data_IF_302672236465
#
_entry.id   IF_302672236465
#
_cell.length_a   1.000
_cell.length_b   1.000
_cell.length_c   1.000
_cell.angle_alpha   90.00
_cell.angle_beta   90.00
_cell.angle_gamma   90.00
#
_symmetry.space_group_name_H-M   'P 1'
#
loop_
_entity.id
_entity.type
_entity.pdbx_description
1 polymer ?
#
# COMPACT_ATOMS: atom_id res chain seq x y z
N UNK A 1 -31.02 5.23 0.14
CA UNK A 1 -30.97 3.97 -1.23
C UNK A 1 -29.87 3.42 -0.22
N UNK A 2 -29.78 2.02 -0.29
CA UNK A 2 -28.72 1.04 0.21
C UNK A 2 -27.53 0.98 -0.83
N UNK A 3 -26.27 0.91 -0.24
CA UNK A 3 -25.20 1.11 -0.61
C UNK A 3 -24.69 -0.23 -1.23
N UNK A 4 -24.73 -0.52 -2.83
CA UNK A 4 -23.91 -1.51 -2.94
C UNK A 4 -22.57 -1.21 -3.30
N UNK A 5 -22.17 -2.80 -3.45
CA UNK A 5 -20.09 -3.25 -3.86
C UNK A 5 -20.44 -2.21 -5.16
N UNK A 6 -19.03 -1.68 -5.00
CA UNK A 6 -18.66 -0.91 -6.49
C UNK A 6 -17.38 -1.76 -7.20
N UNK A 7 -17.20 -3.19 -6.61
CA UNK A 7 -16.01 -3.76 -7.18
C UNK A 7 -14.38 -2.99 -6.80
N UNK A 8 -13.90 -2.59 -8.02
CA UNK A 8 -12.54 -1.60 -8.15
C UNK A 8 -13.15 -0.25 -8.31
N UNK A 9 -14.41 0.04 -8.49
CA UNK A 9 -14.50 1.30 -8.58
C UNK A 9 -14.61 2.49 -7.52
N UNK A 10 -15.16 3.53 -7.53
CA UNK A 10 -16.42 4.49 -6.71
C UNK A 10 -17.20 4.66 -7.10
N UNK A 11 -18.07 4.81 -6.17
CA UNK A 11 -19.71 5.13 -6.28
C UNK A 11 -19.92 6.75 -7.23
N UNK A 12 -18.87 7.18 -6.75
CA UNK A 12 -19.24 9.26 -6.83
C UNK A 12 -18.31 9.82 -7.90
N UNK A 13 -16.78 8.71 -8.07
CA UNK A 13 -15.59 9.54 -9.11
C UNK A 13 -15.10 8.20 -10.09
N UNK A 14 -14.72 9.33 -10.90
CA UNK A 14 -13.95 8.37 -12.37
C UNK A 14 -12.88 9.40 -12.60
N UNK A 15 -11.59 8.78 -12.93
CA UNK A 15 -11.15 7.48 -12.62
C UNK A 15 -10.81 7.21 -11.13
N UNK A 16 -11.30 6.33 -10.79
CA UNK A 16 -10.60 5.71 -8.94
C UNK A 16 -10.59 4.67 -8.80
N UNK A 17 -9.78 4.21 -8.42
CA UNK A 17 -9.20 2.69 -8.52
C UNK A 17 -7.89 2.24 -8.54
N UNK A 18 -7.79 0.70 -8.88
CA UNK A 18 -6.69 0.15 -9.61
C UNK A 18 -6.50 -0.04 -10.90
N UNK A 19 -5.51 0.05 -11.18
CA UNK A 19 -5.17 0.07 -13.09
C UNK A 19 -4.15 -0.59 -12.89
N UNK A 20 -3.76 -1.31 -14.74
CA UNK A 20 -2.96 -2.20 -14.80
C UNK A 20 -1.69 -1.41 -15.25
N UNK A 21 -0.03 -1.71 -14.85
CA UNK A 21 0.93 -0.86 -15.23
C UNK A 21 1.86 -2.41 -15.83
N UNK A 22 2.34 -1.97 -16.59
CA UNK A 22 3.36 -3.24 -17.32
C UNK A 22 3.97 -4.24 -16.42
N UNK A 23 4.48 -3.84 -15.25
CA UNK A 23 5.03 -4.88 -14.22
C UNK A 23 3.72 -5.05 -12.45
N UNK A 24 2.82 -4.92 -12.48
CA UNK A 24 1.79 -5.26 -11.70
C UNK A 24 0.74 -3.76 -11.64
N UNK A 25 0.36 -3.39 -10.95
CA UNK A 25 -0.86 -2.51 -10.46
C UNK A 25 -0.66 -0.82 -9.59
N UNK A 26 -1.37 0.14 -10.19
CA UNK A 26 -1.20 1.19 -9.54
C UNK A 26 -2.61 1.48 -8.87
N UNK A 27 -2.76 2.40 -8.07
CA UNK A 27 -3.96 3.33 -7.53
C UNK A 27 -3.39 4.52 -8.28
N UNK A 28 -5.09 5.00 -8.60
CA UNK A 28 -5.40 6.16 -9.04
C UNK A 28 -6.06 6.58 -8.53
N UNK A 29 -6.31 8.02 -7.87
CA UNK A 29 -7.64 8.34 -7.52
C UNK A 29 -7.76 9.99 -8.04
N UNK A 30 -8.93 10.43 -9.12
CA UNK A 30 -9.39 11.55 -9.32
C UNK A 30 -10.46 12.32 -8.14
N UNK A 31 -9.99 13.09 -7.78
CA UNK A 31 -11.33 13.45 -6.69
C UNK A 31 -11.71 14.64 -6.88
N UNK A 32 -10.89 15.59 -7.93
CA UNK A 32 -11.51 17.14 -8.75
C UNK A 32 -11.41 17.29 -10.10
N UNK A 33 -11.72 17.86 -10.45
CA UNK A 33 -11.61 18.57 -11.76
C UNK A 33 -10.24 18.79 -12.26
N UNK A 34 -9.62 19.40 -11.55
CA UNK A 34 -8.14 19.48 -11.49
C UNK A 34 -7.28 18.45 -11.79
N UNK A 35 -7.49 17.89 -10.42
CA UNK A 35 -6.18 16.59 -11.10
C UNK A 35 -6.98 15.79 -12.29
N UNK A 36 -8.42 15.73 -13.00
CA UNK A 36 -8.74 15.22 -14.06
C UNK A 36 -7.87 15.89 -15.59
N UNK A 37 -7.44 17.34 -15.01
CA UNK A 37 -6.75 17.98 -16.43
C UNK A 37 -5.30 17.62 -16.28
N UNK A 38 -4.84 17.46 -15.34
CA UNK A 38 -3.59 17.30 -14.76
C UNK A 38 -3.52 16.00 -15.41
N UNK A 39 -3.91 14.54 -14.65
CA UNK A 39 -4.18 14.22 -15.21
C UNK A 39 -4.47 13.86 -16.98
N UNK A 40 -5.17 14.63 -17.63
CA UNK A 40 -5.25 13.84 -19.18
C UNK A 40 -4.29 14.69 -20.08
N UNK A 41 -3.53 15.83 -19.36
CA UNK A 41 -2.40 16.26 -19.71
C UNK A 41 -1.27 15.29 -19.33
N UNK A 42 -0.95 14.46 -19.07
CA UNK A 42 0.35 13.64 -18.32
C UNK A 42 -0.12 12.82 -19.45
N UNK A 43 -1.19 12.44 -19.71
CA UNK A 43 -1.61 10.89 -20.60
C UNK A 43 -1.50 11.49 -22.21
N UNK A 44 -1.16 12.97 -22.33
CA UNK A 44 -0.99 13.86 -23.67
C UNK A 44 -2.40 13.39 -24.22
N UNK A 45 -3.60 13.11 -23.73
CA UNK A 45 -4.38 12.88 -24.20
C UNK A 45 -5.59 13.95 -24.45
N UNK A 46 -5.34 15.07 -25.56
CA UNK A 46 -6.01 16.20 -26.00
C UNK A 46 -7.45 16.18 -26.40
N UNK A 47 -7.61 15.08 -26.61
CA UNK A 47 -9.24 14.81 -26.57
C UNK A 47 -9.92 14.45 -25.60
N UNK A 48 -9.78 14.23 -24.84
CA UNK A 48 -10.36 13.75 -23.60
C UNK A 48 -10.39 15.38 -22.53
N UNK A 49 -9.00 16.31 -22.46
CA UNK A 49 -9.68 17.67 -22.33
C UNK A 49 -10.66 18.39 -23.14
N UNK A 50 -10.50 18.15 -24.23
CA UNK A 50 -11.96 18.82 -25.11
C UNK A 50 -12.88 18.13 -25.11
N UNK A 51 -13.07 16.88 -24.69
CA UNK A 51 -14.65 16.32 -24.25
C UNK A 51 -15.24 17.05 -22.91
N UNK A 52 -16.10 17.91 -23.32
CA UNK A 52 -17.37 18.68 -22.46
C UNK A 52 -18.09 17.61 -21.32
N UNK A 53 -18.34 16.62 -21.68
CA UNK A 53 -19.36 15.29 -21.00
C UNK A 53 -18.23 15.24 -19.96
N UNK A 54 -16.56 15.60 -19.96
CA UNK A 54 -15.54 14.47 -19.27
C UNK A 54 -15.11 15.45 -17.94
N UNK A 55 -15.55 16.76 -18.45
CA UNK A 55 -15.13 18.39 -17.68
C UNK A 55 -15.67 18.33 -16.41
N UNK A 56 -16.45 17.66 -15.93
CA UNK A 56 -17.01 17.57 -14.45
C UNK A 56 -16.90 16.31 -14.24
N UNK A 57 -17.13 16.10 -12.56
CA UNK A 57 -16.81 14.97 -11.73
C UNK A 57 -18.00 14.44 -11.97
N UNK A 58 -19.22 14.84 -12.38
CA UNK A 58 -20.27 13.75 -12.50
C UNK A 58 -20.36 13.42 -14.25
N UNK A 59 -19.99 14.01 -14.55
CA UNK A 59 -20.09 13.84 -16.00
C UNK A 59 -18.96 12.73 -16.45
N UNK A 60 -17.43 12.80 -15.38
CA UNK A 60 -16.63 11.39 -15.96
C UNK A 60 -17.68 10.00 -15.00
N UNK A 61 -18.18 10.41 -14.02
CA UNK A 61 -18.65 9.27 -13.27
C UNK A 61 -19.68 8.78 -14.23
N UNK A 62 -20.55 9.46 -14.92
CA UNK A 62 -21.32 8.70 -15.93
C UNK A 62 -20.73 8.06 -17.16
N UNK A 63 -19.41 8.71 -17.17
CA UNK A 63 -18.71 7.64 -18.55
C UNK A 63 -17.65 7.03 -18.11
N UNK A 64 -18.24 6.59 -16.50
CA UNK A 64 -16.83 5.67 -15.73
C UNK A 64 -15.61 5.01 -16.62
N UNK A 65 -16.21 3.56 -17.37
CA UNK A 65 -16.03 2.74 -18.10
C UNK A 65 -15.29 3.26 -19.49
N UNK A 66 -15.41 4.36 -19.92
CA UNK A 66 -15.10 4.91 -21.08
C UNK A 66 -13.51 6.08 -20.39
N UNK A 67 -13.78 6.52 -19.18
CA UNK A 67 -12.32 6.74 -18.48
C UNK A 67 -11.56 6.01 -18.26
N UNK A 68 -11.81 5.12 -17.52
CA UNK A 68 -11.01 3.98 -16.78
C UNK A 68 -10.59 2.99 -18.20
N UNK A 69 -11.25 2.83 -19.51
CA UNK A 69 -10.30 1.91 -20.18
C UNK A 69 -9.33 3.17 -21.13
N UNK A 70 -9.40 4.52 -21.05
CA UNK A 70 -8.52 5.35 -21.63
C UNK A 70 -7.39 5.06 -20.57
N UNK A 71 -7.49 5.30 -19.56
CA UNK A 71 -6.66 5.82 -18.30
C UNK A 71 -6.06 3.97 -18.19
N UNK A 72 -6.25 3.07 -18.15
CA UNK A 72 -6.02 1.50 -18.44
C UNK A 72 -4.88 1.30 -19.35
N UNK A 73 -5.62 2.04 -20.54
CA UNK A 73 -4.62 1.67 -22.03
C UNK A 73 -3.71 2.08 -21.80
N UNK A 74 -3.74 3.67 -21.31
CA UNK A 74 -2.35 4.69 -21.14
C UNK A 74 -1.36 3.88 -19.68
N UNK A 75 -2.07 3.50 -18.86
CA UNK A 75 -0.56 2.55 -17.71
C UNK A 75 -0.18 1.46 -17.78
N UNK A 76 -0.63 0.84 -18.65
CA UNK A 76 -0.33 -0.51 -19.37
C UNK A 76 1.15 -0.04 -19.98
N UNK A 77 1.50 1.31 -20.53
CA UNK A 77 2.58 1.58 -21.27
C UNK A 77 3.88 1.69 -20.55
N UNK A 78 3.37 2.05 -18.78
CA UNK A 78 4.50 1.91 -18.09
C UNK A 78 4.58 0.89 -17.23
N UNK A 79 5.62 0.29 -16.60
CA UNK A 79 6.46 0.01 -15.28
C UNK A 79 5.46 0.82 -13.95
N UNK A 80 5.32 0.73 -12.41
CA UNK A 80 4.79 1.13 -11.14
C UNK A 80 5.95 2.42 -10.89
N UNK A 81 7.19 2.01 -11.15
CA UNK A 81 8.60 3.19 -10.92
C UNK A 81 8.29 4.23 -12.32
N UNK A 82 8.08 3.83 -13.29
CA UNK A 82 7.58 5.30 -14.42
C UNK A 82 5.92 5.96 -14.07
N UNK A 83 5.67 5.34 -13.78
CA UNK A 83 3.88 6.08 -13.41
C UNK A 83 4.22 6.35 -12.15
N UNK A 84 5.45 6.07 -10.96
CA UNK A 84 5.60 7.17 -9.93
C UNK A 84 6.10 8.63 -10.33
N UNK A 85 7.21 8.61 -11.14
CA UNK A 85 7.72 9.73 -11.65
C UNK A 85 6.78 10.50 -12.34
N UNK A 86 5.70 10.17 -13.08
CA UNK A 86 5.07 11.11 -13.94
C UNK A 86 3.98 11.39 -12.80
N UNK A 87 3.20 10.69 -11.95
CA UNK A 87 2.25 11.12 -11.38
C UNK A 87 2.75 11.71 -9.95
N UNK A 88 3.32 10.81 -9.41
CA UNK A 88 3.84 11.10 -8.02
C UNK A 88 4.13 12.64 -7.21
N UNK A 89 3.45 13.27 -6.52
CA UNK A 89 3.22 14.96 -6.05
C UNK A 89 2.05 15.41 -6.78
N UNK A 90 1.66 15.00 -8.17
CA UNK A 90 0.69 15.54 -8.92
C UNK A 90 -0.80 15.40 -8.70
N UNK A 91 -1.10 13.81 -8.31
CA UNK A 91 -2.57 13.95 -7.84
C UNK A 91 -2.38 11.71 -7.16
N UNK A 92 -3.32 12.18 -6.48
CA UNK A 92 -3.61 11.13 -5.49
C UNK A 92 -3.10 9.54 -6.26
N UNK A 93 -1.72 8.98 -6.00
CA UNK A 93 -1.16 8.01 -7.25
C UNK A 93 -0.61 6.90 -6.04
N UNK A 94 -0.15 5.72 -6.05
CA UNK A 94 1.00 5.13 -5.13
C UNK A 94 0.83 3.60 -5.99
N UNK A 95 2.01 3.17 -6.18
CA UNK A 95 2.12 1.94 -6.59
C UNK A 95 1.27 0.48 -5.42
N UNK A 96 0.70 -0.29 -6.36
CA UNK A 96 0.20 -1.69 -5.09
C UNK A 96 1.61 -2.85 -5.12
N UNK A 97 2.21 -2.55 -3.90
CA UNK A 97 3.34 -3.40 -3.53
C UNK A 97 3.00 -4.68 -3.61
N UNK A 98 3.65 -5.44 -3.74
CA UNK A 98 3.99 -7.21 -3.35
C UNK A 98 4.94 -7.16 -2.00
N UNK A 99 5.29 -7.90 -1.51
CA UNK A 99 6.27 -8.61 -0.84
C UNK A 99 7.75 -8.40 -0.54
N UNK A 100 7.87 -8.37 -1.87
CA UNK A 100 9.21 -7.78 -2.46
C UNK A 100 9.57 -6.91 -2.94
N UNK A 101 8.51 -5.94 -3.37
CA UNK A 101 9.12 -4.25 -3.54
C UNK A 101 8.98 -3.80 -1.99
N UNK A 102 7.91 -4.56 -0.81
CA UNK A 102 7.97 -4.09 0.24
C UNK A 102 9.32 -4.17 1.02
N UNK A 103 9.99 -5.05 0.83
CA UNK A 103 11.32 -5.82 1.45
C UNK A 103 12.48 -4.64 0.96
N UNK A 104 12.15 -4.36 0.00
CA UNK A 104 13.19 -3.37 -0.63
C UNK A 104 12.96 -1.58 -1.11
N UNK A 105 12.27 -1.47 -0.51
CA UNK A 105 11.75 -0.24 -0.49
C UNK A 105 12.14 0.83 0.61
N UNK A 106 13.28 1.75 -0.04
CA UNK A 106 13.48 2.87 0.62
C UNK A 106 12.76 3.33 1.79
N UNK A 107 11.54 3.59 2.04
CA UNK A 107 11.07 4.01 3.18
C UNK A 107 10.14 3.27 3.92
N UNK A 108 10.14 1.84 3.72
CA UNK A 108 9.78 0.70 5.00
C UNK A 108 11.48 0.73 5.47
N UNK A 109 12.39 0.72 4.62
CA UNK A 109 14.01 0.75 5.80
C UNK A 109 14.29 1.86 6.33
N UNK A 110 14.01 2.83 6.25
CA UNK A 110 14.25 4.12 6.19
C UNK A 110 13.42 4.63 7.54
N UNK A 111 12.49 3.35 7.88
CA UNK A 111 11.07 3.57 8.76
C UNK A 111 11.37 2.27 9.76
N UNK A 112 12.66 1.22 9.39
CA UNK A 112 12.82 0.38 10.50
C UNK A 112 11.82 -0.80 10.15
N UNK A 113 10.78 -0.77 9.60
CA UNK A 113 9.13 -1.67 9.28
C UNK A 113 9.70 -3.46 9.24
N UNK A 114 11.11 -3.54 8.82
CA UNK A 114 11.32 -4.88 8.96
C UNK A 114 12.76 -5.05 9.59
N UNK A 115 12.32 -6.44 10.33
CA UNK A 115 13.01 -6.82 11.50
C UNK A 115 13.83 -8.08 10.57
N UNK A 116 14.96 -8.26 11.98
CA UNK A 116 15.47 -9.57 11.31
C UNK A 116 15.36 -10.47 12.77
N UNK A 117 14.83 -11.34 12.86
CA UNK A 117 14.59 -12.25 13.91
C UNK A 117 15.60 -13.41 13.96
N UNK A 118 16.46 -13.33 14.90
CA UNK A 118 17.15 -14.47 15.17
C UNK A 118 16.86 -16.15 15.27
N UNK A 119 17.22 -16.70 14.10
CA UNK A 119 16.73 -18.49 14.36
C UNK A 119 17.17 -18.87 15.61
N UNK A 120 16.33 -19.90 16.79
CA UNK A 120 16.74 -20.17 17.93
C UNK A 120 18.13 -21.20 18.00
N UNK A 121 17.97 -21.85 16.50
CA UNK A 121 19.09 -22.63 16.58
C UNK A 121 20.44 -21.94 15.97
N UNK A 122 21.52 -21.84 16.36
CA UNK A 122 22.74 -21.16 15.79
C UNK A 122 23.21 -21.46 14.03
N UNK A 123 23.75 -20.56 13.78
CA UNK A 123 23.81 -20.94 12.17
C UNK A 123 22.74 -21.06 11.21
N UNK A 124 21.87 -21.18 11.61
CA UNK A 124 20.60 -21.17 10.81
C UNK A 124 20.61 -19.51 10.18
N UNK A 125 20.00 -19.07 9.00
CA UNK A 125 19.49 -17.98 8.72
C UNK A 125 18.12 -17.42 9.92
N UNK A 126 18.07 -16.02 10.21
CA UNK A 126 16.85 -15.79 11.00
C UNK A 126 15.80 -15.23 9.73
N UNK A 127 14.89 -15.20 10.42
CA UNK A 127 13.22 -14.39 9.36
C UNK A 127 13.50 -12.61 9.50
N UNK A 128 12.68 -12.32 8.58
CA UNK A 128 12.64 -11.28 8.07
C UNK A 128 11.09 -11.20 8.32
N UNK A 129 10.86 -9.66 9.46
CA UNK A 129 9.36 -9.85 9.52
C UNK A 129 8.72 -8.44 9.98
N UNK A 130 7.59 -8.54 9.78
CA UNK A 130 7.46 -6.89 10.02
C UNK A 130 7.64 -6.08 11.79
N UNK A 131 8.44 -5.01 11.60
CA UNK A 131 8.81 -4.85 12.84
C UNK A 131 7.67 -4.06 13.44
N UNK A 132 8.07 -3.50 14.96
CA UNK A 132 6.89 -2.63 15.57
C UNK A 132 6.43 -1.51 14.90
N UNK A 133 5.14 -1.25 14.40
CA UNK A 133 5.24 0.44 13.88
C UNK A 133 5.08 1.90 14.48
N UNK A 134 5.23 1.54 16.28
CA UNK A 134 5.15 2.38 16.81
C UNK A 134 6.28 2.66 17.15
N UNK A 135 6.85 4.00 17.35
CA UNK A 135 7.96 4.68 17.82
C UNK A 135 7.67 5.13 18.75
N UNK A 136 8.23 5.16 19.90
CA UNK A 136 8.13 5.70 21.12
C UNK A 136 9.83 6.59 21.43
N UNK A 137 9.61 7.58 22.23
CA UNK A 137 10.74 8.78 22.37
C UNK A 137 11.63 8.24 23.32
N UNK A 138 10.94 7.84 24.32
CA UNK A 138 11.70 7.60 25.63
C UNK A 138 11.65 6.16 25.96
N UNK A 139 10.87 4.99 25.16
CA UNK A 139 10.84 3.91 25.20
C UNK A 139 11.17 3.49 24.43
N UNK A 140 12.32 3.04 23.18
CA UNK A 140 12.30 2.66 22.30
C UNK A 140 11.85 1.03 22.14
N UNK A 141 11.14 0.65 21.16
CA UNK A 141 11.24 -1.04 20.65
C UNK A 141 12.26 -1.96 21.65
N UNK A 142 11.89 -3.12 22.02
CA UNK A 142 12.92 -3.80 22.17
C UNK A 142 13.93 -4.64 21.20
N UNK A 143 14.94 -5.31 20.63
CA UNK A 143 15.11 -5.61 19.64
C UNK A 143 14.40 -7.13 19.29
N UNK A 144 14.19 -7.56 18.21
CA UNK A 144 13.60 -8.64 17.93
C UNK A 144 14.59 -9.97 18.87
N UNK A 145 13.94 -10.84 19.12
CA UNK A 145 15.15 -11.78 19.95
C UNK A 145 14.45 -13.14 19.41
N UNK A 146 14.93 -14.56 19.07
CA UNK A 146 14.69 -15.95 18.51
C UNK A 146 13.75 -16.52 19.91
N UNK A 147 12.09 -16.75 19.03
CA UNK A 147 11.10 -17.58 19.71
C UNK A 147 11.84 -18.76 20.26
N UNK A 148 10.76 -18.65 21.39
CA UNK A 148 11.30 -20.13 22.56
C UNK A 148 11.10 -21.48 22.08
N UNK A 149 12.01 -22.06 21.90
CA UNK A 149 11.94 -23.73 21.79
C UNK A 149 10.46 -24.08 22.51
N UNK A 150 10.33 -25.06 22.32
CA UNK A 150 9.02 -25.60 22.80
C UNK A 150 9.83 -26.26 24.38
N UNK A 151 9.28 -25.79 24.92
CA UNK A 151 9.32 -26.45 26.52
C UNK A 151 10.42 -25.10 27.37
N UNK A 152 11.33 -24.60 26.97
CA UNK A 152 12.27 -23.79 26.70
C UNK A 152 11.37 -23.07 28.43
N UNK A 153 10.44 -22.57 28.60
CA UNK A 153 10.36 -21.56 29.59
C UNK A 153 9.12 -22.72 30.58
N UNK A 154 8.87 -23.70 30.52
CA UNK A 154 8.18 -24.69 31.62
C UNK A 154 8.97 -24.30 32.72
N UNK A 155 10.07 -23.89 32.88
CA UNK A 155 10.83 -24.03 34.40
C UNK A 155 9.98 -22.83 35.05
N UNK A 156 9.46 -21.95 34.79
CA UNK A 156 8.62 -20.62 35.01
C UNK A 156 7.27 -20.94 35.47
N UNK A 157 6.75 -22.17 34.77
CA UNK A 157 5.35 -22.80 35.61
C UNK A 157 5.88 -23.29 36.74
N UNK A 158 6.58 -23.45 37.32
CA UNK A 158 7.18 -24.59 38.47
C UNK A 158 7.27 -23.33 39.07
N UNK A 159 8.07 -22.36 38.93
CA UNK A 159 8.13 -21.35 39.83
C UNK A 159 7.01 -20.34 40.39
N UNK A 160 6.16 -20.45 39.43
CA UNK A 160 4.56 -19.73 39.89
C UNK A 160 3.69 -20.34 40.56
N UNK A 161 4.34 -22.11 40.29
CA UNK A 161 3.31 -22.86 41.13
C UNK A 161 3.57 -23.06 42.40
N UNK A 162 4.88 -22.31 42.67
CA UNK A 162 5.34 -22.60 44.15
C UNK A 162 5.05 -21.04 44.67
N UNK A 163 4.73 -20.08 44.17
CA UNK A 163 4.36 -18.64 44.60
C UNK A 163 3.38 -18.34 45.57
N UNK A 164 2.93 -19.01 46.73
CA UNK A 164 1.88 -18.56 46.93
C UNK A 164 1.05 -17.67 47.30
N UNK A 165 -0.12 -17.68 46.93
CA UNK A 165 -1.21 -16.27 47.03
C UNK A 165 -0.49 -15.36 48.13
N UNK A 166 -0.98 -14.31 48.04
CA UNK A 166 -0.73 -13.51 49.19
C UNK A 166 -1.60 -13.50 49.27
N UNK A 167 -2.14 -14.41 50.48
CA UNK A 167 -3.16 -14.07 51.72
C UNK A 167 -3.62 -12.73 52.03
#
# INVERSE_FOLDING_TARGET
KVAEPAGNGHPLLAPFGLFPAADGWVSIGVVDDAFWRELARIMERHDLLADQRLSTKSGRRAHAQEVNDAVSAWTRQYCKAELGALLGGKLPFGPVNDAQDIIHDPHVEARGMIAEVPHADAGRKGWRVAANPIHFSATPALSPFAPPRLGEHNHLLTLLARAKPAT
#
